data_IF_865316658504
#
_entry.id   IF_865316658504
#
_cell.length_a   1.000
_cell.length_b   1.000
_cell.length_c   1.000
_cell.angle_alpha   90.00
_cell.angle_beta   90.00
_cell.angle_gamma   90.00
#
_symmetry.space_group_name_H-M   'P 1'
#
loop_
_entity.id
_entity.type
_entity.pdbx_description
1 polymer ?
#
# COMPACT_ATOMS: atom_id res chain seq x y z
N UNK A 1 15.91 -20.31 1.87
CA UNK A 1 15.98 -19.01 2.85
C UNK A 1 17.20 -17.79 2.19
N UNK A 2 16.79 -16.63 2.69
CA UNK A 2 17.05 -15.56 2.80
C UNK A 2 17.47 -14.84 4.10
N UNK A 3 18.69 -14.83 4.63
CA UNK A 3 19.93 -14.43 5.29
C UNK A 3 19.54 -12.88 5.42
N UNK A 4 19.69 -12.22 6.58
CA UNK A 4 19.44 -10.65 6.42
C UNK A 4 19.63 -10.49 7.95
N UNK A 5 20.75 -9.07 7.93
CA UNK A 5 21.55 -8.80 9.29
C UNK A 5 20.49 -7.85 9.30
N UNK A 6 19.82 -7.24 11.03
CA UNK A 6 18.68 -6.74 11.07
C UNK A 6 19.39 -5.50 12.24
N UNK A 7 19.50 -4.23 12.02
CA UNK A 7 20.08 -3.44 12.89
C UNK A 7 19.42 -3.57 14.28
N UNK A 8 20.43 -3.67 15.21
CA UNK A 8 19.74 -4.00 16.64
C UNK A 8 18.72 -3.16 17.16
N UNK A 9 18.40 -1.59 16.82
CA UNK A 9 17.42 -1.33 17.12
C UNK A 9 15.79 -1.79 16.63
N UNK A 10 16.20 -2.08 15.25
CA UNK A 10 15.24 -3.16 14.09
C UNK A 10 14.64 -4.51 14.92
N UNK A 11 15.75 -4.92 15.47
CA UNK A 11 15.50 -6.12 16.24
C UNK A 11 14.89 -6.32 17.26
N UNK A 12 14.58 -5.29 18.11
CA UNK A 12 13.89 -4.84 19.42
C UNK A 12 12.74 -4.42 19.51
N UNK A 13 12.24 -3.88 17.94
CA UNK A 13 11.15 -3.49 17.74
C UNK A 13 10.31 -4.51 17.03
N UNK A 14 11.07 -5.72 16.13
CA UNK A 14 10.54 -6.68 16.22
C UNK A 14 10.03 -7.91 17.34
N UNK A 15 10.85 -7.59 18.13
CA UNK A 15 10.07 -8.40 19.20
C UNK A 15 9.31 -7.99 19.88
N UNK A 16 9.33 -6.61 20.43
CA UNK A 16 7.91 -5.96 21.18
C UNK A 16 6.90 -6.20 20.61
N UNK A 17 6.87 -5.94 19.01
CA UNK A 17 5.79 -6.18 17.94
C UNK A 17 4.97 -7.55 18.07
N UNK A 18 5.66 -8.89 17.94
CA UNK A 18 5.65 -10.02 18.12
C UNK A 18 5.35 -10.32 19.54
N UNK A 19 5.98 -10.18 20.39
CA UNK A 19 5.26 -10.06 21.57
C UNK A 19 4.18 -9.98 22.33
N UNK A 20 3.90 -8.94 21.88
CA UNK A 20 2.12 -8.00 21.83
C UNK A 20 1.29 -8.67 21.06
N UNK A 21 1.59 -9.64 20.03
CA UNK A 21 0.80 -9.71 18.81
C UNK A 21 0.55 -11.40 18.91
N UNK A 22 1.47 -12.10 19.82
CA UNK A 22 1.31 -13.30 20.59
C UNK A 22 1.71 -14.10 19.35
N UNK A 23 2.92 -13.58 18.94
CA UNK A 23 3.58 -14.18 17.16
C UNK A 23 4.77 -14.35 17.84
N UNK A 24 5.57 -15.14 16.25
CA UNK A 24 6.75 -15.15 16.51
C UNK A 24 7.73 -14.08 15.76
N UNK A 25 9.01 -13.74 15.73
CA UNK A 25 9.66 -12.41 15.12
C UNK A 25 9.75 -12.91 13.85
N UNK A 26 9.69 -14.46 13.38
CA UNK A 26 9.54 -15.07 11.45
C UNK A 26 8.29 -14.69 11.07
N UNK A 27 7.10 -14.55 12.06
CA UNK A 27 5.80 -14.57 11.33
C UNK A 27 5.52 -13.32 11.24
N UNK A 28 5.83 -12.32 11.99
CA UNK A 28 5.47 -10.57 11.61
C UNK A 28 6.37 -9.94 10.81
N UNK A 29 8.04 -11.05 10.62
CA UNK A 29 8.88 -10.34 9.80
C UNK A 29 8.58 -10.74 7.90
N UNK A 30 7.87 -11.92 8.18
CA UNK A 30 7.20 -12.67 6.89
C UNK A 30 5.92 -11.99 6.12
N UNK A 31 4.91 -11.33 7.28
CA UNK A 31 4.21 -10.99 6.45
C UNK A 31 4.53 -9.29 6.36
N UNK A 32 5.70 -9.06 7.08
CA UNK A 32 6.11 -7.66 6.79
C UNK A 32 6.61 -7.07 5.18
N UNK A 33 7.16 -8.40 4.94
CA UNK A 33 7.68 -8.28 3.72
C UNK A 33 6.67 -8.76 2.34
N UNK A 34 5.77 -9.42 2.89
CA UNK A 34 4.88 -9.90 1.91
C UNK A 34 3.89 -8.55 1.38
N UNK A 35 3.22 -7.66 3.00
CA UNK A 35 2.54 -6.52 2.39
C UNK A 35 3.55 -5.58 1.86
N UNK A 36 5.02 -5.48 1.74
CA UNK A 36 5.56 -4.29 1.12
C UNK A 36 5.75 -5.13 -0.03
N UNK A 37 5.88 -6.12 -0.31
CA UNK A 37 6.35 -6.46 -1.63
C UNK A 37 4.72 -6.49 -2.71
N UNK A 38 3.56 -6.05 -1.56
CA UNK A 38 2.27 -5.99 -2.63
C UNK A 38 2.33 -4.49 -2.84
N UNK A 39 2.52 -4.09 -1.84
CA UNK A 39 2.81 -2.58 -2.25
C UNK A 39 3.66 -1.69 -3.16
N UNK A 40 4.78 -2.45 -3.39
CA UNK A 40 5.92 -2.21 -4.64
C UNK A 40 5.12 -3.26 -5.79
N UNK A 41 4.17 -3.98 -5.96
CA UNK A 41 3.59 -4.50 -6.75
C UNK A 41 2.52 -3.65 -7.70
N UNK A 42 1.57 -3.08 -6.58
CA UNK A 42 0.70 -2.45 -6.90
C UNK A 42 1.32 -1.09 -7.69
N UNK A 43 2.46 -0.36 -7.03
CA UNK A 43 2.97 0.98 -7.44
C UNK A 43 4.08 0.50 -8.56
N UNK A 44 4.08 -0.96 -9.24
CA UNK A 44 4.65 -1.11 -10.50
C UNK A 44 3.74 -0.81 -11.67
N UNK A 45 2.30 -1.78 -11.16
CA UNK A 45 1.53 -1.54 -11.94
C UNK A 45 0.91 -0.24 -12.52
N UNK A 46 0.72 0.51 -11.55
CA UNK A 46 0.58 1.98 -11.44
C UNK A 46 1.41 2.39 -12.53
N UNK A 47 2.74 2.88 -12.44
CA UNK A 47 3.67 2.75 -13.42
C UNK A 47 3.49 2.58 -14.87
N UNK A 48 3.38 1.19 -14.70
CA UNK A 48 3.21 0.63 -16.19
C UNK A 48 2.28 1.64 -16.98
N UNK A 49 0.78 1.54 -16.19
CA UNK A 49 -0.08 2.48 -16.74
C UNK A 49 -0.40 3.69 -16.75
N UNK A 50 0.85 4.55 -15.82
CA UNK A 50 1.10 5.64 -16.39
C UNK A 50 2.17 5.92 -17.67
N UNK A 51 2.90 4.87 -17.79
CA UNK A 51 3.55 5.09 -19.04
C UNK A 51 3.03 4.57 -20.58
N UNK A 52 1.88 3.92 -20.28
CA UNK A 52 1.23 3.34 -21.62
C UNK A 52 0.83 4.36 -22.07
N UNK A 53 1.45 4.87 -23.35
CA UNK A 53 0.96 5.85 -24.34
C UNK A 53 -0.09 5.58 -24.94
N UNK A 54 -0.80 4.35 -25.46
CA UNK A 54 -2.09 3.79 -25.30
C UNK A 54 -3.40 3.60 -24.59
N UNK A 55 -2.39 4.22 -23.29
CA UNK A 55 -3.85 3.83 -22.28
C UNK A 55 -5.24 4.61 -22.20
N UNK A 56 -6.11 4.52 -21.64
CA UNK A 56 -7.63 4.92 -21.64
C UNK A 56 -7.15 6.23 -20.47
N UNK A 57 -7.14 7.28 -20.99
CA UNK A 57 -6.74 8.72 -19.81
C UNK A 57 -8.26 9.35 -19.49
N UNK A 58 -8.49 9.58 -18.79
CA UNK A 58 -10.02 10.34 -17.88
C UNK A 58 -9.68 11.23 -17.41
N UNK A 59 -10.00 12.44 -17.49
CA UNK A 59 -10.39 14.04 -16.89
C UNK A 59 -10.83 13.65 -15.56
N UNK A 60 -10.82 14.35 -14.47
CA UNK A 60 -11.67 14.22 -13.56
C UNK A 60 -13.01 14.25 -13.02
N UNK A 61 -13.04 14.94 -14.09
CA UNK A 61 -14.99 14.98 -14.31
C UNK A 61 -15.85 13.55 -14.70
N UNK A 62 -14.71 12.62 -15.47
CA UNK A 62 -15.09 11.55 -16.09
C UNK A 62 -15.15 10.34 -14.76
N UNK A 63 -13.94 10.44 -14.32
CA UNK A 63 -13.71 9.65 -13.14
C UNK A 63 -15.09 9.66 -11.67
N UNK A 64 -15.37 11.48 -11.49
CA UNK A 64 -15.57 11.68 -10.76
C UNK A 64 -17.33 11.08 -11.00
N UNK A 65 -17.99 11.23 -12.57
CA UNK A 65 -19.05 10.69 -13.16
C UNK A 65 -19.23 9.12 -13.04
N UNK A 66 -18.13 8.37 -13.23
CA UNK A 66 -17.77 6.72 -13.24
C UNK A 66 -17.83 6.28 -11.95
N UNK A 67 -17.69 7.54 -10.51
CA UNK A 67 -17.94 6.64 -9.17
C UNK A 67 -18.96 7.26 -8.98
N UNK A 68 -19.47 8.14 -9.01
CA UNK A 68 -20.96 8.39 -8.44
C UNK A 68 -20.57 9.63 -7.28
N UNK A 69 -19.21 10.60 -8.02
CA UNK A 69 -19.10 11.10 -7.06
C UNK A 69 -19.40 12.19 -7.37
N UNK A 70 -20.20 13.44 -8.22
CA UNK A 70 -20.36 14.25 -8.70
C UNK A 70 -21.53 15.33 -7.84
N UNK A 71 -22.12 14.73 -7.06
CA UNK A 71 -23.25 15.41 -6.25
C UNK A 71 -22.86 15.69 -4.94
N UNK A 72 -21.10 15.16 -4.47
CA UNK A 72 -21.17 15.72 -3.31
C UNK A 72 -20.20 16.61 -2.90
N UNK A 73 -20.34 17.85 -3.81
CA UNK A 73 -19.98 19.03 -3.76
C UNK A 73 -20.71 20.04 -3.37
N UNK A 74 -22.20 20.05 -3.37
CA UNK A 74 -22.73 21.05 -3.41
C UNK A 74 -23.84 21.28 -2.01
N UNK A 75 -23.38 20.26 -0.98
CA UNK A 75 -24.10 20.45 0.44
C UNK A 75 -23.25 20.82 1.64
N UNK A 76 -22.20 22.03 1.62
CA UNK A 76 -21.43 21.99 2.13
C UNK A 76 -21.47 23.96 2.49
N UNK A 77 -22.53 24.52 1.84
CA UNK A 77 -22.61 25.69 2.59
C UNK A 77 -24.23 25.78 2.84
N UNK A 78 -24.25 26.06 4.19
CA UNK A 78 -25.58 26.23 5.04
C UNK A 78 -25.52 26.30 6.21
#
# INVERSE_FOLDING_TARGET
MLNVELPVALEKRLEIVARKTGRTKHDVVVEAIVEQIQDLEDGLIALERLNDSEGEWLSLDQVKERLGLDDASDRSDG
#
